data_IF_185656895003
#
_entry.id   IF_185656895003
#
_cell.length_a   1.000
_cell.length_b   1.000
_cell.length_c   1.000
_cell.angle_alpha   90.00
_cell.angle_beta   90.00
_cell.angle_gamma   90.00
#
_symmetry.space_group_name_H-M   'P 1'
#
loop_
_entity.id
_entity.type
_entity.pdbx_description
1 polymer ?
#
# COMPACT_ATOMS: atom_id res chain seq x y z
N UNK A 1 -12.63 28.24 21.54
CA UNK A 1 -11.22 27.90 21.04
C UNK A 1 -11.37 27.99 19.67
N UNK A 2 -9.76 28.44 19.33
CA UNK A 2 -9.32 28.77 18.21
C UNK A 2 -9.00 27.71 17.58
N UNK A 3 -9.13 28.11 15.87
CA UNK A 3 -8.63 26.74 14.92
C UNK A 3 -6.82 26.99 15.04
N UNK A 4 -6.76 25.39 14.75
CA UNK A 4 -4.85 24.97 14.69
C UNK A 4 -4.38 24.85 13.49
N UNK A 5 -3.49 25.61 12.81
CA UNK A 5 -2.86 25.82 12.12
C UNK A 5 -1.27 24.84 11.95
N UNK A 6 -1.76 23.60 11.21
CA UNK A 6 -0.15 22.83 11.15
C UNK A 6 0.66 23.28 9.56
N UNK A 7 1.64 23.90 9.52
CA UNK A 7 2.25 23.88 8.43
C UNK A 7 3.37 22.98 7.90
N UNK A 8 3.45 22.00 7.16
CA UNK A 8 4.24 21.13 7.06
C UNK A 8 5.67 21.07 6.81
N UNK A 9 6.03 22.16 6.23
CA UNK A 9 7.28 22.43 6.22
C UNK A 9 7.95 23.07 7.54
N UNK A 10 7.52 23.07 8.49
CA UNK A 10 8.16 23.36 9.31
C UNK A 10 8.16 22.03 10.18
N UNK A 11 8.11 20.57 10.11
CA UNK A 11 8.12 19.62 10.69
C UNK A 11 8.85 18.64 10.55
N UNK A 12 9.62 18.01 11.31
CA UNK A 12 10.46 16.98 10.70
C UNK A 12 10.05 15.93 10.07
N UNK A 13 10.87 15.31 8.67
CA UNK A 13 10.47 14.72 7.41
C UNK A 13 11.54 13.53 7.31
N UNK A 14 10.86 12.43 8.11
CA UNK A 14 11.38 10.94 7.81
C UNK A 14 11.29 10.06 6.69
N UNK A 15 12.13 9.74 5.87
CA UNK A 15 11.59 8.65 4.28
C UNK A 15 12.49 7.47 5.15
N UNK A 16 11.35 6.23 5.39
CA UNK A 16 11.79 5.10 5.96
C UNK A 16 11.55 4.04 4.70
N UNK A 17 12.57 3.49 4.99
CA UNK A 17 13.43 2.68 3.67
C UNK A 17 14.08 1.21 4.57
N UNK A 18 13.69 0.10 3.67
CA UNK A 18 14.17 -1.07 4.28
C UNK A 18 14.93 -1.94 2.81
N UNK A 19 13.63 -2.66 2.24
CA UNK A 19 14.36 -3.54 1.54
C UNK A 19 13.18 -3.23 -0.39
N UNK A 20 13.08 -2.17 -0.29
CA UNK A 20 12.26 -1.54 -1.53
C UNK A 20 13.50 -1.17 -2.78
N UNK A 21 13.41 -1.83 -4.25
CA UNK A 21 13.75 -1.99 -4.38
C UNK A 21 14.86 -0.34 -5.32
N UNK A 22 13.88 0.33 -5.43
CA UNK A 22 13.86 1.67 -5.98
C UNK A 22 14.49 2.88 -4.53
N UNK A 23 14.25 2.23 -3.11
CA UNK A 23 14.65 2.99 -1.81
C UNK A 23 15.66 4.66 -2.25
N UNK A 24 16.86 4.08 -2.90
CA UNK A 24 17.74 5.02 -3.26
C UNK A 24 17.51 6.03 -4.15
N UNK A 25 16.88 5.76 -5.23
CA UNK A 25 16.25 6.57 -6.42
C UNK A 25 15.07 7.57 -5.66
N UNK A 26 14.27 6.67 -4.85
CA UNK A 26 13.00 8.18 -4.05
C UNK A 26 13.55 8.71 -3.30
N UNK A 27 14.83 8.29 -2.24
CA UNK A 27 15.45 9.02 -1.38
C UNK A 27 15.94 10.68 -2.15
N UNK A 28 16.50 10.14 -3.03
CA UNK A 28 17.41 11.42 -4.16
C UNK A 28 16.37 11.92 -4.80
N UNK A 29 15.66 11.49 -5.14
CA UNK A 29 14.50 12.11 -5.52
C UNK A 29 13.79 13.24 -4.68
N UNK A 30 13.07 12.69 -3.26
CA UNK A 30 12.59 13.20 -2.24
C UNK A 30 13.88 14.36 -1.89
N UNK A 31 15.05 14.04 -1.64
CA UNK A 31 15.92 15.19 -0.99
C UNK A 31 16.05 16.32 -2.18
N UNK A 32 16.02 15.82 -3.50
CA UNK A 32 15.84 16.73 -4.20
C UNK A 32 14.75 18.37 -4.05
N UNK A 33 13.31 18.16 -3.19
CA UNK A 33 12.16 18.82 -3.43
C UNK A 33 12.36 18.95 -1.86
N UNK A 34 13.05 18.48 -0.90
CA UNK A 34 13.13 18.64 0.76
C UNK A 34 14.14 18.38 1.26
N UNK A 35 15.42 19.05 1.14
CA UNK A 35 17.21 18.79 1.15
C UNK A 35 16.86 18.26 2.71
N UNK A 36 16.02 18.58 4.03
CA UNK A 36 16.02 18.79 5.20
C UNK A 36 15.55 17.16 5.67
N UNK A 37 14.99 16.43 4.77
CA UNK A 37 14.35 15.34 5.61
C UNK A 37 16.08 14.26 5.88
N UNK A 38 15.01 13.48 6.97
CA UNK A 38 16.06 12.64 7.61
C UNK A 38 15.77 11.36 7.28
N UNK A 39 16.74 10.27 7.19
CA UNK A 39 16.00 9.18 6.72
C UNK A 39 16.71 7.86 8.10
N UNK A 40 14.96 7.41 7.78
CA UNK A 40 15.55 5.86 8.64
C UNK A 40 15.93 4.43 7.87
N UNK A 41 16.63 4.08 7.79
CA UNK A 41 16.67 2.91 7.02
C UNK A 41 17.14 1.47 7.51
N UNK A 42 16.81 0.52 7.03
CA UNK A 42 17.45 -0.68 7.20
C UNK A 42 16.80 -1.24 9.05
N UNK A 43 15.42 -0.60 9.14
CA UNK A 43 14.71 -0.43 10.90
C UNK A 43 13.74 -1.33 10.94
N UNK A 44 14.02 -3.18 11.08
CA UNK A 44 13.42 -4.10 11.14
C UNK A 44 11.48 -3.71 11.78
N UNK A 45 10.77 -4.02 11.10
CA UNK A 45 9.25 -4.27 11.81
C UNK A 45 9.08 -2.51 11.88
N UNK A 46 7.76 -2.64 11.54
CA UNK A 46 6.98 -1.30 11.31
C UNK A 46 6.70 -0.19 12.52
N UNK A 47 6.37 -1.01 13.88
CA UNK A 47 7.24 0.09 15.16
C UNK A 47 8.18 0.04 15.38
N UNK A 48 9.32 -0.20 15.41
CA UNK A 48 10.68 -0.23 15.28
C UNK A 48 10.97 0.75 14.63
N UNK A 49 10.57 1.07 13.35
CA UNK A 49 11.07 2.08 12.52
C UNK A 49 10.32 3.44 12.33
N UNK A 50 8.76 3.54 13.09
CA UNK A 50 8.37 4.75 13.00
C UNK A 50 8.63 5.31 14.85
N UNK A 51 9.09 4.28 16.02
CA UNK A 51 9.28 4.83 16.63
C UNK A 51 11.05 5.62 17.09
N UNK A 52 12.07 5.10 16.03
CA UNK A 52 12.98 5.52 15.49
C UNK A 52 12.83 7.18 15.04
N UNK A 53 11.56 7.03 14.42
CA UNK A 53 11.65 8.63 13.90
C UNK A 53 11.10 9.14 15.20
N UNK A 54 10.55 9.27 15.50
CA UNK A 54 9.78 9.56 16.97
C UNK A 54 10.70 10.07 17.84
N UNK A 55 12.37 8.87 18.16
CA UNK A 55 13.26 9.86 18.90
C UNK A 55 14.03 10.54 18.43
N UNK A 56 13.68 10.85 16.98
CA UNK A 56 14.81 11.47 16.14
C UNK A 56 14.13 12.72 15.90
N UNK A 57 12.71 12.96 16.26
CA UNK A 57 12.42 14.24 15.90
C UNK A 57 12.68 15.49 16.96
N UNK A 58 12.53 16.75 16.48
CA UNK A 58 12.76 17.85 16.78
C UNK A 58 11.33 18.73 17.28
N UNK A 59 10.35 18.01 16.38
CA UNK A 59 8.93 18.95 16.54
C UNK A 59 7.61 17.71 17.01
N UNK A 60 7.01 18.24 17.67
CA UNK A 60 6.34 17.59 18.56
C UNK A 60 5.11 16.45 17.52
N UNK A 61 5.12 16.88 16.43
CA UNK A 61 4.44 15.64 15.46
C UNK A 61 6.05 16.12 14.16
N UNK A 62 5.80 14.71 13.45
CA UNK A 62 6.29 14.31 12.41
C UNK A 62 6.31 13.57 10.84
N UNK A 63 6.61 13.98 10.02
CA UNK A 63 5.85 13.62 8.67
C UNK A 63 7.04 12.12 8.30
N UNK A 64 5.65 10.97 8.08
CA UNK A 64 6.86 9.57 7.59
C UNK A 64 6.57 9.51 6.23
N UNK A 65 7.46 9.40 5.55
CA UNK A 65 7.54 8.83 3.71
C UNK A 65 8.01 6.94 3.58
N UNK A 66 6.94 6.64 3.40
CA UNK A 66 7.69 4.94 3.16
C UNK A 66 8.79 5.25 1.70
N UNK A 67 9.38 3.77 2.44
CA UNK A 67 9.93 4.02 0.97
C UNK A 67 10.27 3.56 -0.46
N UNK A 68 8.53 3.41 -0.80
CA UNK A 68 8.33 3.18 -2.21
C UNK A 68 7.31 4.02 -2.45
N UNK A 69 7.76 5.47 -2.04
CA UNK A 69 6.58 6.55 -2.18
C UNK A 69 7.54 7.57 -2.94
N UNK A 70 6.93 8.47 -4.29
CA UNK A 70 7.06 9.61 -4.62
C UNK A 70 6.36 10.66 -4.15
N UNK A 71 6.93 11.57 -3.45
CA UNK A 71 6.27 12.87 -3.26
C UNK A 71 6.32 14.13 -4.24
N UNK A 72 5.00 14.82 -4.29
CA UNK A 72 4.84 16.18 -4.52
C UNK A 72 5.58 17.16 -4.24
N UNK A 73 6.68 17.85 -4.75
CA UNK A 73 7.16 19.10 -3.77
C UNK A 73 6.15 20.26 -3.07
N UNK A 74 4.79 19.80 -3.81
CA UNK A 74 3.82 20.98 -3.07
C UNK A 74 3.51 20.35 -1.84
N UNK A 75 3.40 19.11 -1.31
CA UNK A 75 3.47 18.61 0.17
C UNK A 75 3.81 19.38 1.12
N UNK A 76 5.00 20.06 0.92
CA UNK A 76 5.92 20.61 1.69
C UNK A 76 5.29 22.33 2.26
N UNK A 77 4.62 22.75 0.89
CA UNK A 77 4.16 23.77 1.28
C UNK A 77 2.91 23.79 1.78
N UNK A 78 2.80 22.83 2.16
CA UNK A 78 0.66 22.83 2.66
C UNK A 78 0.45 23.82 4.39
N UNK A 79 0.02 24.68 4.28
CA UNK A 79 -1.02 24.85 5.39
C UNK A 79 -2.19 24.37 5.65
N UNK A 80 -2.39 23.82 6.68
CA UNK A 80 -3.64 22.83 7.18
C UNK A 80 -4.15 23.56 8.62
N UNK A 81 -5.33 24.26 7.65
CA UNK A 81 -6.28 24.67 9.15
C UNK A 81 -7.80 23.77 9.72
N UNK A 82 -7.27 22.94 10.77
CA UNK A 82 -8.55 22.31 11.46
C UNK A 82 -9.42 23.05 12.07
N UNK A 83 -10.78 22.69 12.42
CA UNK A 83 -12.02 23.48 13.13
C UNK A 83 -11.27 23.46 14.82
N UNK A 84 -12.05 24.17 15.74
CA UNK A 84 -11.94 24.36 17.17
C UNK A 84 -11.92 23.08 17.87
N UNK A 85 -11.63 22.48 18.60
CA UNK A 85 -11.68 21.04 19.26
C UNK A 85 -10.96 19.86 18.67
N UNK A 86 -10.33 19.46 17.21
CA UNK A 86 -10.07 18.51 16.32
C UNK A 86 -8.70 18.27 17.72
N UNK A 87 -9.07 16.69 17.76
CA UNK A 87 -7.88 16.22 18.55
C UNK A 87 -7.17 15.63 17.76
N UNK A 88 -5.78 16.69 17.62
CA UNK A 88 -4.67 16.55 16.63
C UNK A 88 -3.46 15.91 17.63
N UNK A 89 -3.69 15.82 18.89
CA UNK A 89 -2.98 14.78 19.55
C UNK A 89 -2.51 12.98 19.96
N UNK A 90 -4.12 12.91 19.69
CA UNK A 90 -4.24 12.07 19.52
C UNK A 90 -4.38 10.74 18.38
N UNK A 91 -4.31 11.81 17.61
CA UNK A 91 -5.03 11.58 16.08
C UNK A 91 -3.80 11.31 15.20
N UNK A 92 -3.67 10.86 14.46
CA UNK A 92 -2.69 10.67 12.54
C UNK A 92 -3.46 10.93 11.69
N UNK A 93 -2.78 12.43 11.26
CA UNK A 93 -3.40 12.76 9.55
C UNK A 93 -2.68 12.47 8.55
N UNK A 94 -3.22 11.69 7.67
CA UNK A 94 -2.70 10.57 6.81
C UNK A 94 -3.42 11.04 5.12
N UNK A 95 -2.57 10.92 4.20
CA UNK A 95 -3.11 11.21 2.90
C UNK A 95 -3.11 9.80 1.79
N UNK A 96 -3.95 9.95 1.03
CA UNK A 96 -4.22 8.85 0.33
C UNK A 96 -3.23 8.87 -0.86
N UNK A 97 -2.39 7.70 -1.41
CA UNK A 97 -1.11 7.41 -2.59
C UNK A 97 -2.10 7.38 -3.93
N UNK A 98 -1.60 7.43 -5.05
CA UNK A 98 -2.22 6.49 -6.46
C UNK A 98 -1.32 5.80 -6.07
N UNK A 99 -1.61 4.56 -6.83
CA UNK A 99 -0.95 3.33 -6.95
C UNK A 99 -0.80 3.32 -8.52
N UNK A 100 0.85 3.07 -8.19
CA UNK A 100 1.02 3.24 -9.96
C UNK A 100 0.96 1.75 -10.55
N UNK A 101 0.38 0.66 -10.08
CA UNK A 101 0.32 -0.29 -11.04
C UNK A 101 -0.94 -0.19 -11.57
N UNK A 102 -2.27 -0.18 -10.69
CA UNK A 102 -3.29 -0.10 -10.97
C UNK A 102 -4.31 1.36 -11.23
N UNK A 103 -3.59 2.42 -10.49
CA UNK A 103 -4.24 3.89 -10.24
C UNK A 103 -5.12 3.88 -9.50
N UNK A 104 -5.46 2.86 -8.64
CA UNK A 104 -6.55 3.03 -7.54
C UNK A 104 -5.35 3.87 -6.23
N UNK A 105 -6.72 4.94 -5.44
CA UNK A 105 -6.29 5.76 -4.81
C UNK A 105 -7.18 5.38 -3.48
N UNK A 106 -6.41 5.11 -2.67
CA UNK A 106 -7.40 4.66 -1.22
C UNK A 106 -6.47 4.23 0.15
N UNK A 107 -7.32 4.12 1.41
CA UNK A 107 -6.37 3.84 2.25
C UNK A 107 -5.28 5.24 2.67
N UNK A 108 -4.81 4.81 4.05
CA UNK A 108 -3.85 5.55 4.47
C UNK A 108 -2.25 5.10 3.65
N UNK A 109 -1.93 6.40 2.33
CA UNK A 109 -0.88 5.83 1.54
C UNK A 109 0.49 6.56 2.66
N UNK A 110 0.95 5.94 1.78
CA UNK A 110 2.51 6.23 2.36
C UNK A 110 3.22 7.83 2.68
N UNK A 111 2.33 9.07 3.42
CA UNK A 111 2.43 9.93 4.03
C UNK A 111 1.24 10.10 4.96
N UNK A 112 2.61 9.78 6.37
CA UNK A 112 1.20 10.55 7.37
C UNK A 112 1.93 11.36 8.32
N UNK A 113 1.36 12.02 8.73
CA UNK A 113 2.13 13.27 10.00
C UNK A 113 1.51 12.75 11.50
N UNK A 114 2.32 12.30 12.35
CA UNK A 114 2.02 11.47 13.57
C UNK A 114 2.31 11.82 14.52
N UNK A 115 1.67 12.35 15.78
CA UNK A 115 2.14 12.86 16.85
C UNK A 115 3.26 11.69 17.50
N UNK A 116 4.28 12.52 18.36
CA UNK A 116 5.67 11.91 18.51
C UNK A 116 5.28 10.63 19.72
N UNK A 117 4.42 11.38 20.84
CA UNK A 117 4.00 10.94 21.74
C UNK A 117 3.06 9.56 21.60
N UNK A 118 1.87 9.65 20.77
CA UNK A 118 1.27 8.52 20.21
C UNK A 118 2.20 7.60 19.46
N UNK A 119 3.36 8.05 18.64
CA UNK A 119 4.18 6.62 18.47
C UNK A 119 5.22 5.87 19.06
N UNK A 120 5.63 6.88 20.08
CA UNK A 120 6.30 6.22 21.30
C UNK A 120 6.02 4.87 22.03
N UNK A 121 4.58 5.47 22.31
CA UNK A 121 3.65 4.46 23.37
C UNK A 121 2.80 3.41 22.33
N UNK A 122 2.43 3.37 20.65
CA UNK A 122 1.95 2.77 20.32
C UNK A 122 2.42 0.91 20.01
N UNK A 123 1.55 0.07 20.28
CA UNK A 123 1.82 -0.85 20.49
C UNK A 123 1.19 -1.98 18.73
N UNK A 124 1.81 -1.29 17.69
CA UNK A 124 0.42 -2.47 16.44
C UNK A 124 1.52 -3.70 15.49
N UNK A 125 1.11 -4.33 14.82
CA UNK A 125 1.72 -5.01 13.84
C UNK A 125 2.63 -6.24 14.65
N UNK A 126 3.99 -6.29 14.55
CA UNK A 126 4.80 -6.99 14.88
C UNK A 126 4.89 -6.98 16.67
N UNK A 127 4.36 -6.01 17.23
CA UNK A 127 3.96 -6.12 19.23
C UNK A 127 2.86 -5.92 19.48
N UNK A 128 1.89 -5.99 18.52
CA UNK A 128 0.53 -5.90 19.08
C UNK A 128 -0.03 -7.74 19.65
N UNK A 129 -0.48 -7.47 20.56
CA UNK A 129 -1.31 -8.32 21.47
C UNK A 129 -2.51 -8.68 20.80
N UNK A 130 -3.30 -8.02 20.14
CA UNK A 130 -4.41 -8.53 19.54
C UNK A 130 -4.24 -8.32 18.04
N UNK A 131 -4.88 -9.96 17.48
CA UNK A 131 -5.06 -10.42 16.04
C UNK A 131 -5.34 -9.14 14.77
N UNK A 132 -6.39 -8.49 15.56
CA UNK A 132 -6.68 -7.85 14.45
C UNK A 132 -5.77 -6.33 13.58
N UNK A 133 -5.21 -5.76 15.24
CA UNK A 133 -3.97 -4.70 14.93
C UNK A 133 -2.68 -5.42 14.32
N UNK A 134 -2.46 -6.74 14.47
CA UNK A 134 -1.59 -7.43 13.26
C UNK A 134 -1.79 -7.55 12.11
N UNK A 135 -2.96 -7.16 11.64
CA UNK A 135 -3.59 -7.10 10.45
C UNK A 135 -3.52 -6.04 9.80
N UNK A 136 -3.79 -5.01 10.21
CA UNK A 136 -4.32 -3.45 10.19
C UNK A 136 -4.34 -2.70 10.91
N UNK A 137 -3.43 -1.89 11.78
CA UNK A 137 -3.32 -0.72 12.79
C UNK A 137 -4.02 0.25 12.74
N UNK A 138 -4.64 0.64 11.22
CA UNK A 138 -5.50 1.95 11.23
C UNK A 138 -6.56 1.56 12.18
N UNK A 139 -7.06 0.39 12.39
CA UNK A 139 -9.01 0.36 12.87
C UNK A 139 -8.54 0.67 14.45
N UNK A 140 -7.57 0.93 14.84
CA UNK A 140 -7.23 1.26 16.15
C UNK A 140 -7.28 2.79 16.99
N UNK A 141 -6.58 3.57 15.70
CA UNK A 141 -5.74 4.98 15.74
C UNK A 141 -6.72 5.65 15.05
N UNK A 142 -6.77 7.02 15.90
CA UNK A 142 -7.52 8.06 15.28
C UNK A 142 -7.12 8.45 13.99
N UNK A 143 -7.77 8.16 12.54
CA UNK A 143 -7.52 9.13 11.62
C UNK A 143 -8.01 9.96 11.42
N UNK A 144 -7.72 11.49 10.54
CA UNK A 144 -7.69 12.38 9.80
C UNK A 144 -7.82 11.72 8.51
N UNK A 145 -8.06 11.65 7.94
CA UNK A 145 -7.74 11.40 6.31
C UNK A 145 -8.37 12.61 5.85
N UNK A 146 -7.29 12.87 4.88
CA UNK A 146 -6.97 14.60 4.25
C UNK A 146 -7.81 14.17 2.61
N UNK A 147 -7.93 15.13 2.26
CA UNK A 147 -8.94 15.09 0.53
C UNK A 147 -8.25 14.74 -0.55
N UNK A 148 -6.18 15.42 -0.66
CA UNK A 148 -5.66 15.41 -1.66
C UNK A 148 -5.22 14.79 -2.27
N UNK A 149 -4.40 13.82 -2.76
CA UNK A 149 -3.13 13.42 -3.50
C UNK A 149 -1.53 14.39 -3.38
N UNK A 150 -0.53 13.38 -2.84
CA UNK A 150 0.32 14.26 -3.28
C UNK A 150 1.49 13.41 -3.02
N UNK A 151 1.14 12.04 -3.42
CA UNK A 151 2.24 11.11 -3.33
C UNK A 151 1.61 9.60 -4.43
N UNK A 152 2.36 9.26 -5.13
CA UNK A 152 2.51 7.90 -5.88
C UNK A 152 3.27 6.65 -5.11
N UNK A 153 2.71 5.17 -5.11
CA UNK A 153 3.69 4.39 -4.51
C UNK A 153 3.64 3.72 -5.53
N UNK A 154 5.24 3.13 -5.84
CA UNK A 154 5.51 2.56 -6.61
C UNK A 154 6.35 1.25 -5.81
N UNK A 155 5.37 0.36 -5.99
CA UNK A 155 5.41 -0.90 -5.33
C UNK A 155 5.45 -2.76 -6.34
N UNK A 156 6.20 -1.95 -7.26
CA UNK A 156 5.96 -2.75 -8.34
C UNK A 156 7.41 -3.06 -9.22
N UNK A 157 8.91 -2.51 -8.32
CA UNK A 157 10.30 -2.56 -8.67
C UNK A 157 10.49 -3.59 -9.03
N UNK A 158 10.18 -4.91 -7.97
CA UNK A 158 10.72 -5.85 -8.34
C UNK A 158 9.36 -7.11 -8.30
N UNK A 159 9.96 -8.30 -8.89
CA UNK A 159 8.76 -9.47 -9.14
C UNK A 159 8.07 -9.74 -7.52
N UNK A 160 9.01 -9.97 -6.77
CA UNK A 160 8.47 -9.80 -4.73
C UNK A 160 7.68 -8.73 -4.54
N UNK A 161 8.32 -8.06 -4.76
CA UNK A 161 7.37 -5.91 -4.16
C UNK A 161 5.55 -6.16 -4.45
N UNK A 162 6.11 -6.66 -6.24
CA UNK A 162 4.61 -6.76 -6.52
C UNK A 162 3.88 -7.70 -6.40
N UNK A 163 4.45 -8.96 -6.46
CA UNK A 163 3.39 -10.07 -6.07
C UNK A 163 2.76 -9.93 -4.25
N UNK A 164 4.09 -9.40 -3.62
CA UNK A 164 3.70 -9.16 -2.51
C UNK A 164 2.92 -8.32 -2.27
N UNK A 165 2.69 -7.03 -2.73
CA UNK A 165 2.23 -6.00 -2.78
C UNK A 165 0.22 -6.69 -3.19
N UNK A 166 0.00 -6.88 -4.05
CA UNK A 166 -1.09 -7.94 -4.71
C UNK A 166 -1.50 -8.98 -3.58
N UNK A 167 -0.74 -9.51 -3.42
CA UNK A 167 -1.38 -10.77 -2.37
C UNK A 167 -2.08 -9.93 -0.91
N UNK A 168 -0.89 -9.39 -0.49
CA UNK A 168 -1.81 -8.70 1.03
C UNK A 168 -3.05 -8.10 0.40
N UNK A 169 -3.09 -6.72 -0.32
CA UNK A 169 -4.79 -6.71 -1.17
C UNK A 169 -5.23 -7.24 -1.36
N UNK A 170 -5.22 -8.35 -2.04
CA UNK A 170 -6.41 -9.62 -2.28
C UNK A 170 -6.48 -10.31 -1.03
N UNK A 171 -6.00 -10.36 -0.24
CA UNK A 171 -6.29 -10.93 1.18
C UNK A 171 -6.81 -10.41 2.04
N UNK A 172 -6.63 -8.92 2.21
CA UNK A 172 -7.23 -7.81 3.10
C UNK A 172 -8.71 -7.25 2.22
N UNK A 173 -8.52 -7.33 0.97
CA UNK A 173 -9.92 -6.98 0.30
C UNK A 173 -10.99 -8.24 0.23
N UNK A 174 -10.66 -9.16 0.44
CA UNK A 174 -11.22 -10.38 1.02
C UNK A 174 -11.77 -10.73 2.40
N UNK A 175 -11.26 -9.74 3.03
CA UNK A 175 -12.25 -9.47 4.57
C UNK A 175 -13.48 -8.73 5.13
N UNK A 176 -14.30 -9.09 5.92
CA UNK A 176 -15.50 -8.41 6.23
C UNK A 176 -14.87 -7.73 7.55
N UNK A 177 -14.36 -6.93 7.91
CA UNK A 177 -14.01 -6.30 9.27
C UNK A 177 -13.08 -6.84 9.55
N UNK A 178 -11.66 -7.32 9.15
CA UNK A 178 -10.92 -7.97 9.49
C UNK A 178 -10.99 -9.52 9.13
N UNK A 179 -12.63 -10.15 9.03
CA UNK A 179 -12.70 -11.71 9.72
C UNK A 179 -13.24 -12.31 7.95
N UNK A 180 -12.89 -13.14 7.81
CA UNK A 180 -13.42 -14.21 6.66
C UNK A 180 -14.68 -14.58 6.57
N UNK A 181 -15.20 -14.80 5.25
CA UNK A 181 -16.78 -14.35 4.74
C UNK A 181 -17.10 -15.56 4.65
N UNK A 182 -18.05 -16.58 4.77
CA UNK A 182 -18.42 -17.78 4.32
C UNK A 182 -18.65 -17.28 2.23
N UNK A 183 -18.36 -18.25 1.19
CA UNK A 183 -17.71 -18.17 0.14
C UNK A 183 -19.33 -17.70 -0.47
N UNK A 184 -20.64 -18.49 -0.39
CA UNK A 184 -21.72 -18.30 -0.55
C UNK A 184 -21.89 -16.66 -0.13
N UNK A 185 -21.47 -15.98 0.91
CA UNK A 185 -22.03 -14.69 0.98
C UNK A 185 -21.36 -13.79 0.66
N UNK A 186 -19.81 -14.19 0.36
CA UNK A 186 -18.61 -13.40 -0.22
C UNK A 186 -19.39 -11.82 -0.52
N UNK A 187 -20.07 -11.50 -1.95
CA UNK A 187 -20.22 -10.39 -2.74
C UNK A 187 -21.53 -9.71 -1.86
N UNK A 188 -21.97 -10.19 -1.16
CA UNK A 188 -23.05 -9.59 -0.49
C UNK A 188 -22.36 -8.84 0.97
N UNK A 189 -21.44 -9.52 1.34
CA UNK A 189 -20.74 -9.22 3.01
C UNK A 189 -19.56 -8.49 2.43
N UNK A 190 -18.76 -8.38 1.81
CA UNK A 190 -18.03 -8.05 1.59
C UNK A 190 -17.86 -6.39 0.66
N UNK A 191 -17.70 -5.28 1.71
CA UNK A 191 -17.99 -3.93 1.37
C UNK A 191 -17.88 -3.67 0.13
N UNK A 192 -18.84 -3.36 -0.77
CA UNK A 192 -19.23 -2.78 -2.30
C UNK A 192 -17.44 -2.29 -2.90
N UNK A 193 -16.67 -1.23 -1.68
CA UNK A 193 -15.99 -0.65 -2.46
C UNK A 193 -14.46 -1.78 -2.59
N UNK A 194 -14.84 -2.44 -1.24
CA UNK A 194 -13.56 -3.30 -1.06
C UNK A 194 -13.31 -4.52 -1.94
N UNK A 195 -14.75 -4.77 -2.72
CA UNK A 195 -14.99 -5.65 -4.04
C UNK A 195 -14.66 -4.96 -5.51
N UNK A 196 -14.97 -3.60 -5.38
CA UNK A 196 -14.22 -3.13 -6.44
C UNK A 196 -12.87 -2.72 -6.43
N UNK A 197 -12.31 -2.65 -5.39
CA UNK A 197 -10.87 -2.11 -5.73
C UNK A 197 -10.00 -3.77 -5.20
N UNK A 198 -10.48 -4.98 -4.91
CA UNK A 198 -9.98 -6.37 -5.20
C UNK A 198 -10.25 -6.78 -6.87
N UNK A 199 -11.53 -6.56 -7.14
CA UNK A 199 -11.48 -6.75 -8.83
C UNK A 199 -10.25 -6.36 -9.73
N UNK A 200 -10.12 -4.40 -9.57
CA UNK A 200 -9.10 -3.75 -9.77
C UNK A 200 -7.92 -4.12 -9.63
N UNK A 201 -7.25 -5.01 -8.83
CA UNK A 201 -6.16 -5.51 -8.44
C UNK A 201 -6.13 -6.71 -8.88
N UNK A 202 -7.04 -7.81 -8.95
CA UNK A 202 -7.11 -8.50 -10.03
C UNK A 202 -6.87 -8.72 -11.02
N UNK A 203 -7.13 -7.30 -11.99
CA UNK A 203 -7.67 -7.33 -13.44
C UNK A 203 -6.20 -6.18 -14.19
N UNK A 204 -6.04 -5.29 -13.18
CA UNK A 204 -5.31 -3.94 -13.74
C UNK A 204 -4.06 -4.19 -13.37
N UNK A 205 -3.01 -3.58 -13.90
CA UNK A 205 -1.58 -3.65 -13.87
C UNK A 205 -0.02 -4.10 -14.79
N UNK A 206 -1.02 -5.21 -15.97
CA UNK A 206 -0.30 -5.56 -17.08
C UNK A 206 0.91 -4.39 -17.78
N UNK A 207 -0.13 -3.14 -17.67
CA UNK A 207 0.75 -2.24 -18.67
C UNK A 207 2.40 -1.75 -17.50
N UNK A 208 2.68 -2.15 -16.25
CA UNK A 208 3.87 -1.87 -16.11
C UNK A 208 4.70 -2.79 -16.06
N UNK A 209 6.12 -2.70 -15.17
CA UNK A 209 6.69 -3.38 -15.13
C UNK A 209 6.15 -4.50 -13.89
N UNK A 210 6.42 -5.54 -13.90
CA UNK A 210 6.22 -6.73 -12.45
C UNK A 210 4.32 -6.30 -12.45
N UNK A 211 3.75 -5.78 -13.33
CA UNK A 211 2.48 -5.26 -13.01
C UNK A 211 1.56 -6.40 -13.06
N UNK A 212 2.13 -7.95 -13.70
CA UNK A 212 1.24 -9.03 -13.45
C UNK A 212 1.73 -9.79 -12.25
N UNK A 213 3.17 -9.82 -11.76
CA UNK A 213 3.12 -10.26 -10.51
C UNK A 213 2.03 -9.70 -9.69
N UNK A 214 1.25 -8.70 -9.97
CA UNK A 214 0.72 -8.19 -8.58
C UNK A 214 -0.77 -8.68 -8.37
N UNK A 215 -1.02 -8.52 -9.90
CA UNK A 215 -2.36 -9.43 -10.13
C UNK A 215 -2.29 -10.70 -9.65
N UNK A 216 -1.58 -11.20 -10.28
CA UNK A 216 -1.40 -12.93 -10.08
C UNK A 216 -1.31 -12.70 -8.18
N UNK A 217 -0.32 -11.77 -7.72
CA UNK A 217 -0.79 -11.94 -5.96
C UNK A 217 -2.06 -11.68 -5.18
N UNK A 218 -2.68 -10.91 -6.36
CA UNK A 218 -4.19 -10.32 -5.47
C UNK A 218 -5.10 -11.54 -5.80
N UNK A 219 -4.84 -12.25 -6.93
CA UNK A 219 -5.56 -13.42 -7.50
C UNK A 219 -5.44 -14.45 -6.36
N UNK A 220 -4.13 -14.73 -6.02
CA UNK A 220 -3.60 -15.61 -5.34
C UNK A 220 -3.68 -15.45 -3.38
N UNK A 221 -3.85 -14.49 -3.14
CA UNK A 221 -4.12 -13.35 -1.95
C UNK A 221 -5.49 -14.34 -1.69
N UNK A 222 -6.42 -13.28 -2.04
CA UNK A 222 -8.07 -13.96 -2.45
C UNK A 222 -8.29 -15.60 -2.62
N UNK A 223 -7.59 -16.26 -3.36
CA UNK A 223 -7.75 -17.48 -3.58
C UNK A 223 -7.40 -18.40 -1.74
N UNK A 224 -5.95 -17.76 -1.61
CA UNK A 224 -6.04 -18.48 0.09
C UNK A 224 -6.39 -18.37 0.93
N UNK A 225 -7.07 -17.25 1.48
CA UNK A 225 -7.77 -16.63 2.28
C UNK A 225 -8.82 -17.25 2.51
N UNK A 226 -9.73 -18.05 1.21
CA UNK A 226 -11.16 -18.17 1.23
C UNK A 226 -10.82 -19.66 0.74
N UNK A 227 -10.00 -20.40 0.35
CA UNK A 227 -10.01 -21.60 0.03
C UNK A 227 -9.08 -23.02 0.95
N UNK A 228 -8.04 -22.12 1.32
CA UNK A 228 -6.75 -22.60 1.99
C UNK A 228 -7.04 -23.17 3.26
N UNK A 229 -7.30 -23.95 4.02
CA UNK A 229 -7.83 -24.54 5.20
C UNK A 229 -6.67 -24.23 6.39
N UNK A 230 -6.88 -23.56 7.24
CA UNK A 230 -5.86 -23.15 8.31
C UNK A 230 -5.46 -22.09 7.98
N UNK A 231 -5.43 -20.59 7.14
CA UNK A 231 -4.96 -20.11 6.69
C UNK A 231 -4.74 -19.02 7.62
N UNK A 232 -3.39 -18.57 7.82
CA UNK A 232 -2.85 -17.62 8.99
C UNK A 232 -3.01 -15.87 8.47
N UNK A 233 -3.98 -15.80 9.18
CA UNK A 233 -4.00 -14.22 8.44
C UNK A 233 -2.87 -12.94 9.08
N UNK A 234 -1.97 -13.46 10.07
CA UNK A 234 -0.71 -12.90 10.45
C UNK A 234 0.36 -12.96 9.26
N UNK A 235 0.42 -13.88 8.73
CA UNK A 235 1.21 -13.95 7.51
C UNK A 235 1.63 -13.22 5.96
N UNK A 236 0.72 -12.05 6.28
CA UNK A 236 0.56 -11.13 5.15
C UNK A 236 1.12 -9.60 5.79
N UNK A 237 1.35 -9.56 7.57
CA UNK A 237 2.33 -8.65 8.10
C UNK A 237 3.96 -9.26 8.10
N UNK A 238 3.83 -10.64 7.79
CA UNK A 238 5.33 -11.00 8.47
C UNK A 238 6.37 -11.11 6.54
N UNK A 239 7.07 -10.17 7.08
CA UNK A 239 8.35 -9.73 5.63
C UNK A 239 8.67 -11.29 5.36
N UNK A 240 9.57 -11.94 6.43
CA UNK A 240 10.29 -13.40 6.58
C UNK A 240 9.53 -14.02 5.63
N UNK A 241 8.44 -14.07 6.09
CA UNK A 241 7.30 -15.48 5.79
C UNK A 241 6.60 -15.13 4.21
N UNK A 242 6.89 -13.89 3.63
CA UNK A 242 6.97 -13.12 2.18
C UNK A 242 8.11 -13.75 1.19
N UNK A 243 8.83 -13.59 2.09
CA UNK A 243 10.36 -13.99 1.01
C UNK A 243 10.57 -15.41 1.22
N UNK A 244 10.37 -16.44 1.97
CA UNK A 244 10.19 -17.79 1.94
C UNK A 244 9.28 -18.32 1.31
N UNK A 245 7.50 -18.20 1.27
CA UNK A 245 6.64 -18.42 0.75
C UNK A 245 6.83 -18.03 -1.02
N UNK A 246 7.16 -17.00 -1.10
CA UNK A 246 7.80 -16.51 -2.46
C UNK A 246 8.83 -16.90 -3.40
N UNK A 247 10.03 -17.73 -2.50
CA UNK A 247 11.25 -17.86 -2.90
C UNK A 247 10.92 -19.80 -3.17
N UNK A 248 10.27 -20.07 -1.82
CA UNK A 248 10.30 -22.09 -1.99
C UNK A 248 8.80 -22.00 -2.75
N UNK A 249 8.12 -21.35 -2.83
CA UNK A 249 6.64 -21.87 -3.46
C UNK A 249 6.23 -21.08 -4.80
N UNK A 250 6.53 -20.33 -4.90
CA UNK A 250 6.10 -19.15 -6.14
C UNK A 250 7.18 -19.25 -6.85
N UNK A 251 8.03 -19.02 -7.02
CA UNK A 251 9.07 -18.93 -7.68
C UNK A 251 9.63 -20.03 -8.67
N UNK A 252 9.29 -21.58 -8.16
CA UNK A 252 9.43 -23.08 -8.71
C UNK A 252 8.32 -22.61 -9.49
N UNK A 253 7.24 -22.58 -9.01
CA UNK A 253 5.89 -22.54 -9.97
C UNK A 253 5.99 -21.51 -11.54
N UNK A 254 6.37 -20.81 -11.50
CA UNK A 254 7.15 -19.74 -12.53
C UNK A 254 8.29 -20.00 -13.28
N UNK A 255 9.09 -20.82 -12.79
CA UNK A 255 10.54 -20.83 -13.62
C UNK A 255 9.98 -22.03 -14.56
N UNK A 256 10.38 -21.82 -15.54
CA UNK A 256 11.02 -22.69 -16.90
C UNK A 256 11.94 -23.75 -16.44
N UNK A 257 11.58 -24.98 -16.35
CA UNK A 257 12.82 -25.85 -16.24
C UNK A 257 13.64 -26.30 -17.76
N UNK A 258 13.04 -25.49 -18.35
CA UNK A 258 13.39 -25.81 -19.91
C UNK A 258 14.50 -24.65 -20.63
N UNK A 259 15.49 -23.81 -20.16
CA UNK A 259 16.45 -23.09 -20.53
C UNK A 259 16.59 -21.83 -19.84
N UNK A 260 17.65 -21.26 -19.62
CA UNK A 260 18.55 -20.18 -18.96
C UNK A 260 17.99 -19.08 -20.59
N UNK A 261 17.06 -19.34 -21.00
CA UNK A 261 16.89 -18.29 -21.76
C UNK A 261 15.84 -16.79 -21.25
N UNK A 262 16.66 -15.70 -21.20
CA UNK A 262 15.55 -14.76 -20.55
C UNK A 262 14.86 -14.63 -21.53
N UNK A 263 12.97 -14.35 -20.49
CA UNK A 263 12.08 -13.99 -20.81
C UNK A 263 12.16 -12.63 -22.02
N UNK A 264 11.99 -12.91 -23.31
CA UNK A 264 11.82 -12.19 -24.20
C UNK A 264 11.33 -11.16 -24.51
N UNK A 265 10.00 -10.75 -23.33
CA UNK A 265 10.01 -9.30 -22.76
C UNK A 265 10.36 -8.69 -21.92
N UNK A 266 10.58 -9.51 -21.04
CA UNK A 266 11.22 -8.62 -19.58
C UNK A 266 12.86 -8.16 -19.50
N UNK A 267 13.76 -9.77 -20.43
CA UNK A 267 15.06 -9.74 -19.95
C UNK A 267 15.43 -10.14 -18.91
N UNK A 268 14.32 -10.90 -18.01
CA UNK A 268 14.51 -11.12 -16.78
C UNK A 268 14.82 -13.07 -16.84
N UNK A 269 15.25 -13.75 -16.03
CA UNK A 269 15.33 -15.11 -15.91
C UNK A 269 13.75 -15.73 -15.80
N UNK A 270 12.83 -15.37 -15.38
CA UNK A 270 11.47 -15.60 -15.01
C UNK A 270 10.71 -16.13 -16.68
N UNK A 271 9.73 -17.26 -16.75
CA UNK A 271 9.42 -18.02 -17.55
C UNK A 271 7.64 -16.63 -17.29
N UNK A 272 7.58 -16.31 -18.06
CA UNK A 272 6.06 -15.08 -17.89
C UNK A 272 5.29 -15.61 -18.32
N UNK A 273 5.40 -16.80 -19.21
CA UNK A 273 3.68 -17.28 -20.08
C UNK A 273 3.50 -17.91 -18.51
N UNK A 274 4.18 -18.92 -18.24
CA UNK A 274 3.81 -20.06 -16.76
C UNK A 274 3.37 -18.58 -15.51
N UNK A 275 3.70 -17.75 -15.65
CA UNK A 275 2.89 -16.90 -14.63
C UNK A 275 1.75 -16.33 -14.83
N UNK A 276 1.44 -16.29 -16.00
CA UNK A 276 0.32 -15.25 -17.20
C UNK A 276 -0.69 -16.65 -16.90
N UNK A 277 -0.27 -18.14 -17.19
CA UNK A 277 -0.77 -18.98 -17.02
C UNK A 277 -1.93 -19.47 -15.66
N UNK A 278 -1.18 -19.20 -14.25
CA UNK A 278 -1.40 -19.49 -13.72
C UNK A 278 -2.05 -18.03 -12.84
N UNK A 279 -1.60 -17.33 -13.25
CA UNK A 279 -2.28 -15.92 -12.94
C UNK A 279 -3.95 -16.10 -13.69
N UNK A 280 -4.37 -16.79 -14.90
CA UNK A 280 -5.35 -17.47 -15.59
C UNK A 280 -6.18 -17.95 -14.97
N UNK A 281 -5.14 -19.43 -14.25
CA UNK A 281 -5.93 -20.55 -13.85
C UNK A 281 -6.64 -20.48 -11.98
N UNK A 282 -5.81 -19.53 -11.73
CA UNK A 282 -6.58 -18.68 -10.23
C UNK A 282 -7.56 -17.68 -10.39
N UNK A 283 -8.05 -16.71 -11.33
CA UNK A 283 -8.45 -16.34 -12.07
C UNK A 283 -9.75 -16.89 -12.45
N UNK A 284 -10.10 -18.21 -13.14
CA UNK A 284 -10.81 -18.99 -13.53
C UNK A 284 -11.16 -19.21 -12.29
N UNK A 285 -10.47 -20.71 -11.53
CA UNK A 285 -11.13 -20.51 -10.19
C UNK A 285 -12.05 -19.88 -9.15
N UNK A 286 -11.32 -18.52 -9.39
CA UNK A 286 -12.42 -17.23 -8.20
C UNK A 286 -13.51 -17.10 -9.53
N UNK A 287 -13.42 -16.96 -10.79
CA UNK A 287 -14.91 -16.89 -11.23
C UNK A 287 -15.92 -17.77 -11.34
N UNK A 288 -14.91 -18.97 -11.35
CA UNK A 288 -16.24 -20.42 -10.85
C UNK A 288 -16.84 -20.75 -9.70
N UNK A 289 -15.94 -20.06 -8.69
CA UNK A 289 -16.51 -21.03 -7.09
C UNK A 289 -17.11 -19.52 -6.34
N UNK A 290 -16.76 -18.54 -6.97
CA UNK A 290 -17.10 -17.06 -5.81
C UNK A 290 -17.99 -16.08 -6.54
N UNK A 291 -18.16 -16.71 -8.20
CA UNK A 291 -19.02 -15.53 -9.42
C UNK A 291 -18.11 -13.95 -9.53
N UNK A 292 -16.88 -14.38 -9.21
CA UNK A 292 -16.36 -12.40 -9.49
C UNK A 292 -16.06 -12.60 -10.69
N UNK A 293 -15.92 -11.39 -11.13
CA UNK A 293 -15.74 -10.68 -12.79
C UNK A 293 -14.31 -10.73 -13.31
N UNK A 294 -13.13 -11.66 -13.00
CA UNK A 294 -12.10 -11.74 -12.92
C UNK A 294 -11.54 -11.93 -14.54
N UNK A 295 -10.70 -11.13 -15.48
CA UNK A 295 -10.52 -11.05 -16.52
C UNK A 295 -8.82 -11.56 -17.01
N UNK A 296 -8.31 -11.69 -18.19
CA UNK A 296 -7.36 -11.67 -18.55
C UNK A 296 -6.26 -10.33 -18.55
N UNK A 297 -5.57 -10.10 -17.81
CA UNK A 297 -4.87 -9.03 -17.52
C UNK A 297 -3.88 -8.62 -18.87
N UNK A 298 -4.66 -7.54 -19.25
CA UNK A 298 -4.01 -6.93 -20.57
C UNK A 298 -3.00 -5.56 -20.41
N UNK A 299 -2.37 -5.00 -21.19
CA UNK A 299 -1.81 -3.94 -21.12
C UNK A 299 -2.52 -2.74 -21.45
N UNK A 300 -3.59 -3.05 -22.96
CA UNK A 300 -4.07 -1.83 -23.33
C UNK A 300 -5.45 -1.44 -22.34
N UNK A 301 -5.95 -2.75 -21.66
CA UNK A 301 -7.23 -2.16 -20.63
C UNK A 301 -6.27 -1.80 -19.51
N UNK A 302 -5.37 -2.16 -18.69
CA UNK A 302 -4.47 -1.86 -17.76
C UNK A 302 -4.38 0.16 -17.96
N UNK A 303 -3.73 0.38 -19.53
CA UNK A 303 -3.36 1.53 -18.97
C UNK A 303 -5.03 2.21 -19.52
N UNK A 304 -5.70 1.97 -20.41
CA UNK A 304 -7.23 2.70 -20.22
C UNK A 304 -7.79 2.88 -19.27
N UNK A 305 -7.81 2.04 -18.22
CA UNK A 305 -8.37 1.94 -17.02
C UNK A 305 -7.48 3.29 -16.22
N UNK A 306 -6.50 3.20 -15.89
CA UNK A 306 -5.66 4.43 -15.23
C UNK A 306 -6.27 5.71 -15.84
N UNK A 307 -6.06 5.54 -17.58
CA UNK A 307 -6.50 7.03 -17.51
C UNK A 307 -8.12 7.43 -17.19
N UNK A 308 -9.43 7.14 -16.93
CA UNK A 308 -10.09 7.02 -16.94
C UNK A 308 -11.21 6.69 -15.58
N UNK A 309 -10.39 6.09 -14.84
CA UNK A 309 -10.51 5.63 -13.49
C UNK A 309 -10.51 7.18 -12.75
N UNK A 310 -11.60 7.72 -12.15
CA UNK A 310 -11.94 8.94 -11.19
C UNK A 310 -11.93 8.78 -9.73
N UNK A 311 -11.69 7.39 -9.36
CA UNK A 311 -11.80 7.04 -7.98
C UNK A 311 -12.93 7.23 -7.23
N UNK A 312 -13.97 7.30 -7.46
CA UNK A 312 -15.34 7.56 -6.88
C UNK A 312 -15.49 7.26 -5.37
N UNK A 313 -14.69 6.46 -5.10
CA UNK A 313 -14.61 5.94 -3.62
C UNK A 313 -13.81 6.58 -2.51
N UNK A 314 -13.07 7.67 -2.92
CA UNK A 314 -12.26 8.29 -1.76
C UNK A 314 -13.25 8.93 -0.52
N UNK A 315 -13.26 9.42 0.49
CA UNK A 315 -13.72 9.77 1.51
C UNK A 315 -13.22 11.18 1.36
N UNK A 316 -13.99 11.72 1.44
CA UNK A 316 -13.64 13.74 1.83
C UNK A 316 -13.88 13.80 3.03
N UNK A 317 -13.23 14.57 3.84
CA UNK A 317 -12.44 15.19 5.09
C UNK A 317 -13.05 16.65 4.34
N UNK A 318 -14.67 16.72 5.51
CA UNK A 318 -15.14 17.96 5.16
C UNK A 318 -14.45 19.54 6.02
N UNK A 319 -13.77 18.98 7.32
CA UNK A 319 -13.76 19.72 8.31
C UNK A 319 -12.30 20.89 8.36
N UNK A 320 -11.27 19.78 7.76
CA UNK A 320 -9.30 20.07 7.44
C UNK A 320 -9.63 21.21 5.99
N UNK A 321 -8.84 22.02 6.21
CA UNK A 321 -8.67 22.91 4.82
C UNK A 321 -7.31 22.77 4.91
N UNK A 322 -6.83 22.11 3.38
CA UNK A 322 -5.34 22.40 2.92
C UNK A 322 -5.29 23.90 2.19
N UNK A 323 -4.45 24.38 2.32
CA UNK A 323 -3.93 25.69 1.55
C UNK A 323 -2.77 25.66 1.15
N UNK A 324 -2.18 25.91 -0.09
CA UNK A 324 -0.72 26.03 -0.61
C UNK A 324 -0.19 27.49 -0.30
N UNK A 325 0.53 27.60 0.19
CA UNK A 325 1.71 28.64 1.20
C UNK A 325 2.81 29.12 0.48
N UNK A 326 3.14 28.12 -0.66
CA UNK A 326 4.71 28.09 -1.33
C UNK A 326 4.34 29.50 -2.61
N UNK A 327 5.63 30.29 -2.71
CA UNK A 327 5.62 31.27 -3.42
C UNK A 327 5.54 30.88 -4.92
N UNK A 328 4.43 31.63 -5.98
CA UNK A 328 4.86 30.92 -7.31
C UNK A 328 6.10 31.40 -7.51
N UNK A 329 6.36 29.52 -7.96
CA UNK A 329 8.03 29.68 -8.35
C UNK A 329 7.79 29.41 -9.78
#
# INVERSE_FOLDING_TARGET
MKETVLVLGDLDVFYISYDEPAKEEHWANLMMKFPFAKRVDGVKGFDNAHKECARQSETDRFISIDGDNIVDEKFFDLEITFPPGTDLEHSVISWSAKNMVNGLVYGNGGIKCWPVDLVLEMETHENAVDETKKVDFCWDLNYIQMNNIYSEVYNAGSPFQAFRAGYREGVKMSLDEGKQVPIEDFQKRIWPKNYERLLTWCNIGADVENGIWACFGARLGCHDINFVDGYKLENISSFDWFKTYFEEEILPTCKSDKDNEKCSRTGTEWNYDMLYDEALRIGDILNDKMGMEICDPAPEVSAFFKRTYNNPSRTKNPLATEKQTGWDR
#
